data_IF_540294499803
#
_entry.id   IF_540294499803
#
_cell.length_a   1.000
_cell.length_b   1.000
_cell.length_c   1.000
_cell.angle_alpha   90.00
_cell.angle_beta   90.00
_cell.angle_gamma   90.00
#
_symmetry.space_group_name_H-M   'P 1'
#
loop_
_entity.id
_entity.type
_entity.pdbx_description
1 polymer ?
#
# COMPACT_ATOMS: atom_id res chain seq x y z
N UNK A 1 6.08 -32.68 50.65
CA UNK A 1 6.60 -32.08 49.67
C UNK A 1 5.86 -31.92 48.75
N UNK A 2 4.76 -30.75 48.53
CA UNK A 2 3.76 -30.51 47.46
C UNK A 2 4.21 -29.93 46.77
N UNK A 3 4.28 -30.03 45.30
CA UNK A 3 4.61 -29.05 44.21
C UNK A 3 3.22 -28.41 43.76
N UNK A 4 2.87 -27.58 43.71
CA UNK A 4 1.75 -26.58 43.33
C UNK A 4 2.66 -26.18 41.63
N UNK A 5 1.55 -26.65 40.89
CA UNK A 5 1.43 -26.19 39.44
C UNK A 5 1.33 -24.48 39.56
N UNK A 6 2.17 -23.93 39.34
CA UNK A 6 1.97 -22.30 37.86
C UNK A 6 1.55 -22.56 36.93
N UNK A 7 -0.23 -22.35 37.33
CA UNK A 7 -0.59 -22.09 35.99
C UNK A 7 -0.56 -20.63 34.86
N UNK A 8 0.10 -21.07 33.83
CA UNK A 8 0.53 -20.25 32.74
C UNK A 8 -0.53 -19.59 32.52
N UNK A 9 -0.49 -17.68 33.23
CA UNK A 9 -1.40 -17.07 32.77
C UNK A 9 -1.43 -16.17 31.48
N UNK A 10 -1.72 -16.58 30.55
CA UNK A 10 -1.96 -15.99 28.91
C UNK A 10 -2.01 -14.16 28.98
N UNK A 11 -0.96 -13.56 28.92
CA UNK A 11 -0.89 -12.14 28.67
C UNK A 11 -2.50 -11.50 27.95
N UNK A 12 -3.30 -11.48 28.92
CA UNK A 12 -4.57 -10.66 28.34
C UNK A 12 -4.47 -9.42 27.67
N UNK A 13 -4.56 -9.04 26.76
CA UNK A 13 -4.65 -7.47 26.42
C UNK A 13 -5.60 -7.16 26.73
N UNK A 14 -5.41 -5.92 26.97
CA UNK A 14 -6.73 -5.03 27.57
C UNK A 14 -7.94 -4.79 26.55
N UNK A 15 -8.70 -4.99 26.74
CA UNK A 15 -10.51 -5.09 26.05
C UNK A 15 -10.36 -3.43 25.68
N UNK A 16 -9.91 -2.96 24.78
CA UNK A 16 -9.69 -1.64 24.05
C UNK A 16 -11.35 -1.53 23.61
N UNK A 17 -12.52 -0.79 25.01
CA UNK A 17 -13.80 -0.48 24.38
C UNK A 17 -13.62 1.16 24.51
N UNK A 18 -12.65 1.46 23.40
CA UNK A 18 -13.09 2.73 22.77
C UNK A 18 -14.35 3.04 22.74
N UNK A 19 -15.09 4.24 22.12
CA UNK A 19 -16.74 4.49 21.81
C UNK A 19 -16.32 3.80 20.62
N UNK A 20 -17.83 3.03 20.46
CA UNK A 20 -18.28 3.28 18.85
C UNK A 20 -17.80 4.29 17.93
N UNK A 21 -16.66 4.39 17.51
CA UNK A 21 -16.33 5.77 16.71
C UNK A 21 -17.07 5.35 15.41
N UNK A 22 -17.84 6.07 14.70
CA UNK A 22 -18.44 6.04 13.33
C UNK A 22 -17.91 5.75 12.16
N UNK A 23 -16.47 5.24 12.29
CA UNK A 23 -15.64 4.13 11.68
C UNK A 23 -15.17 2.94 11.76
N UNK A 24 -16.28 2.27 11.13
CA UNK A 24 -15.99 0.51 10.87
C UNK A 24 -14.52 0.57 10.61
N UNK A 25 -13.60 1.32 10.35
CA UNK A 25 -12.02 0.88 10.04
C UNK A 25 -11.17 1.90 10.60
N UNK A 26 -10.34 1.27 11.07
CA UNK A 26 -8.93 2.67 11.01
C UNK A 26 -7.67 2.11 10.10
N UNK A 27 -7.91 3.07 9.51
CA UNK A 27 -6.29 3.23 8.43
C UNK A 27 -5.02 3.52 8.50
N UNK A 28 -3.96 2.90 9.17
CA UNK A 28 -2.56 3.32 9.71
C UNK A 28 -1.75 2.67 9.25
N UNK A 29 -0.36 3.04 8.87
CA UNK A 29 0.83 3.43 8.70
C UNK A 29 1.37 2.22 9.59
N UNK A 30 2.15 1.40 9.97
CA UNK A 30 2.59 0.57 10.68
C UNK A 30 3.99 1.16 10.91
N UNK A 31 4.74 1.38 11.78
CA UNK A 31 6.03 1.36 11.92
C UNK A 31 6.94 0.41 11.60
N UNK A 32 8.02 0.90 10.99
CA UNK A 32 9.09 0.10 10.63
C UNK A 32 9.30 -1.19 12.07
N UNK A 33 9.39 -0.64 12.89
CA UNK A 33 10.39 -1.39 14.11
C UNK A 33 8.93 -2.09 14.50
N UNK A 34 7.64 -1.84 14.33
CA UNK A 34 6.21 -2.80 14.36
C UNK A 34 5.75 -3.60 13.51
N UNK A 35 6.45 -3.62 12.21
CA UNK A 35 6.11 -4.44 11.19
C UNK A 35 5.79 -5.98 11.43
N UNK A 36 7.02 -6.21 11.82
CA UNK A 36 7.18 -7.61 12.04
C UNK A 36 5.86 -8.57 12.76
N UNK A 37 4.77 -7.56 13.78
CA UNK A 37 4.11 -8.45 14.58
C UNK A 37 2.79 -8.29 13.82
N UNK A 38 2.15 -7.73 13.02
CA UNK A 38 0.79 -7.98 11.69
C UNK A 38 1.36 -8.51 11.07
N UNK A 39 2.73 -9.17 10.54
CA UNK A 39 3.25 -9.62 9.44
C UNK A 39 2.48 -10.57 8.66
N UNK A 40 2.61 -11.72 9.64
CA UNK A 40 2.02 -13.01 8.98
C UNK A 40 0.41 -12.71 8.73
N UNK A 41 -0.30 -12.03 9.34
CA UNK A 41 -1.99 -11.21 8.74
C UNK A 41 -1.85 -10.65 7.72
N UNK A 42 -0.86 -9.94 7.63
CA UNK A 42 -0.62 -9.19 6.48
C UNK A 42 -0.57 -9.76 4.99
N UNK A 43 0.52 -10.64 4.97
CA UNK A 43 1.24 -11.22 3.97
C UNK A 43 0.18 -12.48 3.48
N UNK A 44 -0.63 -13.01 4.47
CA UNK A 44 -2.04 -13.90 4.15
C UNK A 44 -2.68 -13.30 2.89
N UNK A 45 -2.62 -11.73 2.75
CA UNK A 45 -3.65 -11.12 1.98
C UNK A 45 -2.78 -10.81 0.81
N UNK A 46 -1.61 -10.50 0.83
CA UNK A 46 -0.98 -10.23 0.10
C UNK A 46 -0.68 -11.64 -0.93
N UNK A 47 0.13 -12.44 -0.33
CA UNK A 47 0.54 -13.44 -0.83
C UNK A 47 -0.74 -13.84 -1.97
N UNK A 48 -1.93 -13.62 -2.07
CA UNK A 48 -3.02 -13.35 -3.09
C UNK A 48 -3.35 -12.80 -4.15
N UNK A 49 -2.71 -11.50 -3.27
CA UNK A 49 -2.13 -10.82 -4.76
C UNK A 49 -1.50 -11.20 -5.38
N UNK A 50 -0.26 -11.25 -5.11
CA UNK A 50 1.26 -11.86 -5.91
C UNK A 50 0.64 -13.17 -6.54
N UNK A 51 0.06 -14.26 -6.40
CA UNK A 51 -0.48 -15.53 -7.04
C UNK A 51 -1.29 -14.85 -8.34
N UNK A 52 -1.93 -13.38 -8.41
CA UNK A 52 -2.51 -13.57 -9.58
C UNK A 52 -1.46 -13.00 -10.63
N UNK A 53 -0.37 -12.97 -10.46
CA UNK A 53 0.66 -12.32 -12.05
C UNK A 53 1.74 -13.25 -11.28
N UNK A 54 1.58 -14.64 -11.38
CA UNK A 54 2.82 -16.03 -11.60
C UNK A 54 3.83 -15.16 -12.36
N UNK A 55 3.90 -14.58 -13.26
CA UNK A 55 5.05 -14.46 -14.37
C UNK A 55 5.98 -13.49 -13.22
N UNK A 56 5.24 -12.40 -12.69
CA UNK A 56 6.16 -11.87 -11.50
C UNK A 56 5.97 -12.16 -10.02
N UNK A 57 5.42 -13.35 -9.78
CA UNK A 57 5.39 -13.24 -8.42
C UNK A 57 6.40 -14.00 -7.52
N UNK A 58 8.03 -14.44 -8.40
CA UNK A 58 9.53 -14.69 -8.27
C UNK A 58 10.15 -13.36 -7.39
N UNK A 59 9.10 -12.13 -7.91
CA UNK A 59 10.16 -11.08 -7.08
C UNK A 59 9.54 -10.23 -6.33
N UNK A 60 8.28 -11.18 -5.47
CA UNK A 60 7.57 -10.75 -4.21
C UNK A 60 8.22 -12.00 -3.58
N UNK A 61 8.73 -12.14 -2.40
CA UNK A 61 8.54 -12.49 -1.28
C UNK A 61 8.45 -12.12 0.09
N UNK A 62 7.99 -13.50 1.23
CA UNK A 62 7.45 -12.68 2.41
C UNK A 62 8.64 -11.70 3.09
N UNK A 63 9.75 -12.75 3.07
CA UNK A 63 10.73 -12.25 3.76
C UNK A 63 11.38 -10.74 3.24
N UNK A 64 11.63 -11.12 2.14
CA UNK A 64 12.16 -9.85 1.27
C UNK A 64 11.21 -8.37 1.72
N UNK A 65 9.75 -8.66 1.28
CA UNK A 65 9.31 -7.33 1.65
C UNK A 65 9.49 -7.30 3.19
N UNK A 66 9.26 -8.07 3.92
CA UNK A 66 9.28 -7.54 5.42
C UNK A 66 10.57 -7.17 5.60
N UNK A 67 11.37 -7.36 4.71
CA UNK A 67 12.89 -6.89 5.36
C UNK A 67 12.59 -5.46 4.92
N UNK A 68 12.25 -4.60 3.75
CA UNK A 68 12.49 -4.04 3.08
C UNK A 68 11.01 -2.70 3.68
N UNK A 69 10.63 -3.15 4.36
CA UNK A 69 9.39 -2.77 5.16
C UNK A 69 10.31 -2.31 6.67
N UNK A 70 10.56 -3.35 7.28
CA UNK A 70 11.26 -2.74 8.32
C UNK A 70 13.01 -2.15 7.87
N UNK A 71 13.27 -2.46 7.44
CA UNK A 71 14.67 -0.96 6.70
C UNK A 71 14.13 0.21 6.23
N UNK A 72 12.80 0.34 6.39
CA UNK A 72 12.08 1.57 5.81
C UNK A 72 12.20 2.41 4.21
N UNK A 73 12.68 1.18 3.33
CA UNK A 73 12.88 0.66 1.89
C UNK A 73 11.05 0.90 1.75
N UNK A 74 10.19 0.65 2.49
CA UNK A 74 8.57 -0.08 1.89
C UNK A 74 7.79 0.88 3.22
N UNK A 75 6.90 1.11 3.26
CA UNK A 75 5.67 1.54 4.11
C UNK A 75 4.80 0.41 3.84
N UNK A 76 4.23 0.06 4.94
CA UNK A 76 3.07 -0.97 5.13
C UNK A 76 2.29 0.17 6.05
N UNK A 77 0.73 -0.39 5.00
CA UNK A 77 -0.49 0.38 5.28
C UNK A 77 -1.60 -1.13 5.61
N UNK A 78 -2.41 -0.97 6.79
CA UNK A 78 -3.10 -1.90 7.20
C UNK A 78 -4.80 -0.90 7.32
N UNK A 79 -6.09 -1.77 7.23
CA UNK A 79 -7.14 -1.11 7.46
C UNK A 79 -7.60 -2.12 8.20
N UNK A 80 -7.89 -1.71 9.80
CA UNK A 80 -8.11 -2.66 10.98
C UNK A 80 -9.81 -2.09 11.00
N UNK A 81 -10.35 -3.46 10.72
CA UNK A 81 -11.82 -3.51 11.58
C UNK A 81 -11.61 -3.28 13.19
N UNK A 82 -12.67 -2.67 13.63
CA UNK A 82 -12.69 -2.64 14.82
C UNK A 82 -14.24 -3.37 15.42
N UNK A 83 -15.06 -3.49 14.41
CA UNK A 83 -15.95 -4.76 14.20
C UNK A 83 -15.54 -6.19 14.33
N UNK A 84 -14.71 -6.75 13.52
CA UNK A 84 -14.32 -8.08 13.31
C UNK A 84 -12.71 -8.11 13.80
N UNK A 85 -12.60 -6.93 14.43
CA UNK A 85 -11.10 -7.38 15.38
C UNK A 85 -10.14 -7.94 14.23
N UNK A 86 -9.77 -7.11 13.15
CA UNK A 86 -9.10 -8.40 12.07
C UNK A 86 -8.37 -6.87 11.08
N UNK A 87 -7.63 -7.54 10.95
CA UNK A 87 -7.05 -6.64 9.25
C UNK A 87 -7.80 -7.29 7.99
N UNK A 88 -8.49 -5.80 7.40
CA UNK A 88 -9.52 -6.63 6.02
C UNK A 88 -8.55 -5.58 4.72
N UNK A 89 -7.81 -5.00 4.66
CA UNK A 89 -6.64 -4.25 3.73
C UNK A 89 -5.72 -4.20 3.77
N UNK A 90 -4.22 -4.02 3.56
CA UNK A 90 -3.12 -4.03 3.05
C UNK A 90 -2.85 -3.40 1.91
N UNK A 91 -1.76 -2.22 2.33
CA UNK A 91 -1.20 -1.78 0.72
C UNK A 91 0.39 -1.82 1.23
N UNK A 92 1.22 -2.06 0.63
CA UNK A 92 2.75 -1.87 0.76
C UNK A 92 3.19 -0.31 -0.38
N UNK A 93 3.87 0.60 0.00
CA UNK A 93 4.01 1.58 -0.72
C UNK A 93 5.91 1.57 -0.74
N UNK A 94 6.24 2.09 -1.59
CA UNK A 94 7.53 2.66 -1.72
C UNK A 94 7.46 4.10 -2.62
N UNK A 95 8.75 4.36 -2.07
CA UNK A 95 9.25 6.31 -2.80
C UNK A 95 9.92 5.72 -3.46
N UNK A 96 10.37 6.49 -4.90
CA UNK A 96 11.73 6.44 -5.66
C UNK A 96 11.69 7.83 -6.68
N UNK A 97 12.59 7.95 -6.89
CA UNK A 97 12.76 9.11 -8.07
C UNK A 97 12.37 8.78 -9.67
N UNK A 98 11.78 9.03 -10.19
CA UNK A 98 11.10 8.40 -11.95
C UNK A 98 11.67 9.57 -12.84
N UNK A 99 12.87 9.94 -12.88
CA UNK A 99 13.16 10.87 -13.98
C UNK A 99 12.47 10.86 -15.35
N UNK A 100 12.21 9.45 -15.84
CA UNK A 100 11.75 8.91 -16.91
C UNK A 100 10.37 9.72 -17.50
N UNK A 101 9.41 10.31 -16.20
CA UNK A 101 7.95 10.62 -16.70
C UNK A 101 8.38 12.31 -16.57
N UNK A 102 9.06 12.80 -15.77
CA UNK A 102 9.82 14.12 -15.97
C UNK A 102 11.35 14.31 -14.85
N UNK A 103 12.13 15.33 -15.26
CA UNK A 103 13.00 15.57 -14.63
C UNK A 103 12.49 16.33 -13.14
N UNK A 104 12.80 15.12 -12.18
CA UNK A 104 12.59 15.59 -10.56
C UNK A 104 11.20 14.75 -10.40
N UNK A 105 10.57 14.20 -11.03
CA UNK A 105 9.46 13.40 -11.00
C UNK A 105 9.28 12.45 -9.08
N UNK A 106 8.93 12.85 -8.35
CA UNK A 106 8.74 11.83 -6.93
C UNK A 106 8.04 10.80 -7.14
N UNK A 107 7.83 9.34 -7.22
CA UNK A 107 6.69 8.74 -7.29
C UNK A 107 6.81 8.12 -5.57
N UNK A 108 4.93 7.97 -5.54
CA UNK A 108 4.49 7.03 -4.73
C UNK A 108 3.91 5.92 -5.17
N UNK A 109 4.78 4.69 -4.83
CA UNK A 109 4.83 4.02 -5.91
C UNK A 109 3.36 2.50 -4.85
N UNK A 110 2.89 1.79 -5.14
CA UNK A 110 1.46 1.25 -4.66
C UNK A 110 1.90 -0.28 -5.15
N UNK A 111 3.19 -0.64 -4.97
CA UNK A 111 3.11 -2.14 -5.81
C UNK A 111 2.22 -3.58 -4.91
N UNK A 112 2.02 -3.29 -4.00
CA UNK A 112 1.04 -4.25 -3.23
C UNK A 112 -0.09 -3.80 -2.68
N UNK A 113 -1.54 -4.24 -2.96
CA UNK A 113 -2.68 -3.99 -2.25
C UNK A 113 -3.41 -5.23 -2.51
N UNK A 114 -3.73 -5.75 -1.52
CA UNK A 114 -4.81 -6.91 -1.17
C UNK A 114 -5.92 -6.55 -0.04
N UNK A 115 -6.98 -6.83 0.33
CA UNK A 115 -7.93 -7.32 1.20
C UNK A 115 -9.14 -7.91 0.63
N UNK A 116 -10.43 -7.72 1.53
CA UNK A 116 -11.76 -8.31 1.76
C UNK A 116 -12.39 -7.01 1.97
N UNK A 117 -13.65 -6.73 1.20
CA UNK A 117 -14.41 -5.42 1.50
C UNK A 117 -13.96 -4.31 1.17
N UNK A 118 -13.17 -4.46 0.14
CA UNK A 118 -12.51 -2.90 -0.42
C UNK A 118 -13.18 -1.67 -1.12
N UNK A 119 -14.35 -1.89 -0.73
CA UNK A 119 -15.77 -0.88 -1.23
C UNK A 119 -15.89 -0.02 -0.24
N UNK A 120 -15.51 -1.00 1.15
CA UNK A 120 -15.52 0.11 2.49
C UNK A 120 -14.59 0.74 3.07
N UNK A 121 -13.11 0.13 2.96
CA UNK A 121 -12.28 0.65 3.32
C UNK A 121 -11.06 1.32 2.48
N UNK A 122 -11.31 1.27 0.97
CA UNK A 122 -10.42 1.37 0.13
C UNK A 122 -10.31 2.85 -0.12
N UNK A 123 -11.77 3.56 -0.27
CA UNK A 123 -11.33 5.36 -0.38
C UNK A 123 -11.47 5.99 0.91
N UNK A 124 -11.06 5.52 1.90
CA UNK A 124 -10.57 6.02 3.23
C UNK A 124 -8.56 5.69 3.21
N UNK A 125 -8.67 4.75 2.53
CA UNK A 125 -7.03 3.92 2.29
C UNK A 125 -6.33 4.93 1.61
N UNK A 126 -7.06 5.16 0.25
CA UNK A 126 -6.47 5.91 -0.52
C UNK A 126 -6.33 7.23 -0.37
N UNK A 127 -7.26 8.03 0.63
CA UNK A 127 -7.08 9.68 1.01
C UNK A 127 -5.77 9.30 2.04
N UNK A 128 -5.71 8.33 2.69
CA UNK A 128 -4.38 8.31 3.72
C UNK A 128 -3.00 8.26 2.59
N UNK A 129 -2.88 7.28 1.34
CA UNK A 129 -2.05 7.39 0.59
C UNK A 129 -1.44 8.92 0.04
N UNK A 130 -2.73 9.13 -0.62
CA UNK A 130 -2.81 10.79 -1.13
C UNK A 130 -2.00 11.61 0.27
N UNK A 131 -2.45 11.64 1.40
CA UNK A 131 -1.96 12.94 2.14
C UNK A 131 -0.37 12.40 2.34
N UNK A 132 -0.21 11.14 2.75
CA UNK A 132 1.35 10.67 2.96
C UNK A 132 2.14 11.09 1.87
N UNK A 133 1.83 10.32 0.58
CA UNK A 133 2.43 10.57 -0.83
C UNK A 133 2.93 12.10 -0.80
N UNK A 134 1.95 13.49 -0.42
CA UNK A 134 1.72 14.51 -1.27
C UNK A 134 2.91 14.77 0.12
N UNK A 135 3.02 14.84 1.77
CA UNK A 135 3.72 14.65 2.67
C UNK A 135 5.43 14.48 2.29
N UNK A 136 5.43 13.38 1.40
CA UNK A 136 6.95 12.82 1.22
C UNK A 136 6.99 13.50 -0.55
N UNK A 137 6.62 14.46 -0.85
CA UNK A 137 6.39 15.50 -1.61
C UNK A 137 6.93 14.51 -3.32
N UNK A 138 5.83 13.76 -3.00
CA UNK A 138 5.73 12.58 -4.00
C UNK A 138 4.55 13.65 -5.26
N UNK A 139 5.36 13.90 -6.54
CA UNK A 139 4.03 14.29 -7.57
C UNK A 139 2.75 13.18 -8.24
N UNK A 140 3.56 12.39 -7.88
CA UNK A 140 2.23 10.78 -8.43
C UNK A 140 2.53 9.50 -7.38
N UNK A 141 1.33 8.92 -7.87
CA UNK A 141 0.95 7.80 -7.30
C UNK A 141 0.60 6.69 -8.49
N UNK A 142 1.77 6.05 -8.31
CA UNK A 142 1.78 4.75 -9.09
C UNK A 142 1.18 3.13 -9.00
N UNK A 143 0.71 2.59 -9.28
CA UNK A 143 0.65 1.02 -9.40
C UNK A 143 0.29 0.32 -10.67
N UNK A 144 0.01 -1.08 -10.46
CA UNK A 144 0.33 -2.08 -11.54
C UNK A 144 -0.51 -2.76 -11.70
N UNK A 145 -0.81 -3.00 -12.83
CA UNK A 145 -1.74 -4.65 -12.92
C UNK A 145 -3.59 -4.17 -12.94
N UNK A 146 -3.98 -4.14 -12.05
CA UNK A 146 -5.27 -4.35 -11.68
C UNK A 146 -6.12 -2.98 -12.27
N UNK A 147 -6.59 -2.91 -14.05
CA UNK A 147 -7.63 -1.85 -14.38
C UNK A 147 -8.85 -1.53 -13.62
N UNK A 148 -9.18 -2.33 -12.28
CA UNK A 148 -9.86 -1.66 -10.97
C UNK A 148 -9.88 -0.59 -10.26
N UNK A 149 -8.01 0.19 -10.20
CA UNK A 149 -8.22 0.96 -9.95
C UNK A 149 -8.20 1.87 -10.51
N UNK A 150 -8.58 1.92 -12.12
CA UNK A 150 -9.13 3.03 -12.74
C UNK A 150 -10.21 3.88 -12.43
N UNK A 151 -11.11 2.54 -12.37
CA UNK A 151 -12.20 2.60 -12.28
C UNK A 151 -12.83 3.43 -10.95
N UNK A 152 -12.16 3.33 -9.75
CA UNK A 152 -12.21 3.61 -8.14
C UNK A 152 -11.55 4.92 -7.79
N UNK A 153 -10.56 5.14 -8.73
CA UNK A 153 -9.53 6.26 -8.22
C UNK A 153 -9.11 7.35 -9.18
N UNK A 154 -9.60 7.15 -10.47
CA UNK A 154 -8.97 8.30 -11.66
C UNK A 154 -7.23 7.99 -12.31
N UNK A 155 -7.04 6.81 -12.05
CA UNK A 155 -5.86 6.24 -12.48
C UNK A 155 -5.45 6.50 -14.34
N UNK A 156 -4.59 7.02 -14.71
CA UNK A 156 -4.40 6.47 -16.44
C UNK A 156 -3.38 5.93 -16.84
N UNK A 157 -3.97 4.87 -17.50
CA UNK A 157 -2.49 3.65 -18.17
C UNK A 157 -1.74 4.55 -19.14
N UNK A 158 -0.15 4.11 -18.36
CA UNK A 158 1.29 4.58 -19.11
C UNK A 158 1.49 3.84 -19.87
N UNK A 159 1.34 3.05 -20.64
CA UNK A 159 2.52 1.65 -20.86
C UNK A 159 2.01 0.26 -20.35
N UNK A 160 3.32 -0.35 -20.30
CA UNK A 160 3.23 -1.46 -19.45
C UNK A 160 4.69 -1.66 -18.82
N UNK A 161 5.03 -2.59 -17.84
CA UNK A 161 6.33 -2.94 -17.13
C UNK A 161 7.00 -3.47 -18.35
N UNK A 162 8.24 -3.94 -18.00
CA UNK A 162 8.72 -5.27 -18.81
C UNK A 162 8.11 -6.64 -18.59
N UNK A 163 7.52 -7.05 -17.74
CA UNK A 163 6.37 -8.25 -17.01
C UNK A 163 4.95 -7.92 -17.68
N UNK A 164 5.06 -7.17 -18.89
CA UNK A 164 3.63 -7.03 -19.30
C UNK A 164 2.37 -6.05 -18.36
N UNK A 165 2.84 -5.94 -17.05
CA UNK A 165 1.31 -5.47 -16.22
C UNK A 165 1.40 -3.80 -16.40
N UNK A 166 0.10 -3.17 -17.02
CA UNK A 166 -0.15 -2.11 -16.84
C UNK A 166 -0.09 -0.98 -16.23
N UNK A 167 1.09 0.00 -16.36
CA UNK A 167 1.60 0.89 -15.62
C UNK A 167 0.35 2.26 -15.24
N UNK A 168 -0.48 2.08 -13.80
CA UNK A 168 -1.04 2.97 -13.46
C UNK A 168 -0.76 3.80 -13.15
N UNK A 169 -1.12 5.43 -13.62
CA UNK A 169 -0.57 6.53 -12.60
C UNK A 169 -1.36 7.86 -11.85
N UNK A 170 -1.22 7.99 -11.47
CA UNK A 170 -2.12 9.37 -10.36
C UNK A 170 -1.78 10.53 -10.76
N UNK A 171 -1.66 11.65 -11.16
CA UNK A 171 -0.99 12.36 -10.27
C UNK A 171 -1.62 13.45 -8.88
N UNK A 172 -0.71 13.51 -8.14
CA UNK A 172 -1.18 14.50 -6.66
C UNK A 172 -1.44 15.73 -6.95
N UNK A 173 -0.88 16.53 -7.80
CA UNK A 173 -1.42 17.93 -7.70
C UNK A 173 -2.13 18.22 -9.11
N UNK A 174 -3.12 19.43 -8.55
CA UNK A 174 -4.07 19.95 -9.70
C UNK A 174 -2.85 20.74 -10.59
N UNK A 175 -1.89 19.80 -11.24
CA UNK A 175 -1.31 20.64 -12.21
C UNK A 175 -1.77 21.31 -13.34
N UNK A 176 -2.58 22.29 -12.99
CA UNK A 176 -2.13 23.49 -13.81
C UNK A 176 -1.22 23.72 -14.67
N UNK A 177 -0.45 22.57 -15.12
CA UNK A 177 0.71 23.14 -16.48
C UNK A 177 -0.33 24.23 -17.35
N UNK A 178 0.31 25.24 -16.96
CA UNK A 178 -0.40 26.33 -18.22
C UNK A 178 0.14 25.46 -18.95
N UNK A 179 -0.24 25.61 -20.12
CA UNK A 179 0.48 24.60 -21.54
C UNK A 179 1.59 25.79 -22.35
N UNK A 180 2.75 25.66 -21.55
CA UNK A 180 3.71 26.50 -22.18
C UNK A 180 3.66 26.22 -23.45
N UNK A 181 3.50 26.93 -24.45
CA UNK A 181 3.80 26.70 -25.61
C UNK A 181 5.03 26.58 -26.57
N UNK A 182 4.92 25.62 -27.38
CA UNK A 182 5.86 24.93 -28.61
C UNK A 182 6.89 23.84 -28.25
N UNK A 183 6.17 22.37 -29.13
CA UNK A 183 7.17 21.67 -29.92
C UNK A 183 7.82 20.89 -29.71
N UNK A 184 7.60 19.67 -29.39
CA UNK A 184 8.97 18.71 -29.54
C UNK A 184 8.81 17.80 -28.54
N UNK A 185 7.90 16.50 -29.40
CA UNK A 185 7.63 15.39 -29.33
C UNK A 185 9.18 14.67 -29.58
N UNK A 186 9.55 13.82 -28.07
CA UNK A 186 10.54 12.68 -28.09
C UNK A 186 10.14 11.62 -28.68
N UNK A 187 8.83 10.92 -28.65
CA UNK A 187 8.85 9.81 -28.98
C UNK A 187 9.01 9.11 -30.41
N UNK A 188 10.19 9.19 -30.58
CA UNK A 188 10.62 8.12 -31.85
C UNK A 188 11.83 7.14 -32.01
N UNK A 189 12.03 5.86 -31.01
CA UNK A 189 12.57 5.12 -32.26
C UNK A 189 12.06 3.29 -31.20
#
# INVERSE_FOLDING_TARGET
MTLRKTSGQALQLPDIQGPVNDRAWAIEGVPADAAAVPWRRCWTLLARAVARFPDVAGKWTSEALLHDVMCGQAQLWVAWSYERRRIEGVVVTRIFDRPAMAPNDKVCECPLAAGVNMVQWGAPMFAMLKAWARAQGCDYIAGYGRRGWKRLFGFTEMGATEDGLPILIMPLCGSTCTPCGSTGSPWRH
#
